data_IF_741425091625
#
_entry.id   IF_741425091625
#
_cell.length_a   1.000
_cell.length_b   1.000
_cell.length_c   1.000
_cell.angle_alpha   90.00
_cell.angle_beta   90.00
_cell.angle_gamma   90.00
#
_symmetry.space_group_name_H-M   'P 1'
#
loop_
_entity.id
_entity.type
_entity.pdbx_description
1 polymer ?
#
# COMPACT_ATOMS: atom_id res chain seq x y z
N UNK A 1 -6.69 23.83 -1.19
CA UNK A 1 -7.64 22.49 -0.91
C UNK A 1 -6.40 21.57 -1.38
N UNK A 2 -6.38 20.77 -0.35
CA UNK A 2 -5.99 19.12 -0.25
C UNK A 2 -6.98 17.63 -0.82
N UNK A 3 -6.45 17.01 -1.94
CA UNK A 3 -7.20 16.18 -1.89
C UNK A 3 -6.04 14.83 -2.27
N UNK A 4 -6.27 14.27 -1.39
CA UNK A 4 -5.13 12.38 -1.54
C UNK A 4 -6.52 11.42 -1.63
N UNK A 5 -6.04 11.18 -3.39
CA UNK A 5 -6.62 9.53 -3.78
C UNK A 5 -6.00 8.55 -3.48
N UNK A 6 -6.31 7.85 -3.12
CA UNK A 6 -6.53 6.35 -3.06
C UNK A 6 -7.15 5.00 -4.07
N UNK A 7 -6.41 4.94 -5.00
CA UNK A 7 -6.64 4.38 -6.09
C UNK A 7 -6.24 2.80 -6.52
N UNK A 8 -6.74 1.87 -6.74
CA UNK A 8 -6.38 0.32 -7.67
C UNK A 8 -5.58 0.54 -8.67
N UNK A 9 -6.24 1.31 -9.44
CA UNK A 9 -6.15 1.49 -10.69
C UNK A 9 -5.50 3.11 -11.31
N UNK A 10 -4.41 2.90 -11.63
CA UNK A 10 -4.06 4.02 -12.65
C UNK A 10 -4.66 4.99 -13.19
N UNK A 11 -5.66 4.25 -13.97
CA UNK A 11 -6.27 4.47 -15.16
C UNK A 11 -7.79 4.99 -14.36
N UNK A 12 -8.36 4.96 -13.55
CA UNK A 12 -9.49 5.31 -12.67
C UNK A 12 -9.64 7.04 -12.65
N UNK A 13 -10.56 7.27 -13.11
CA UNK A 13 -10.95 8.96 -13.98
C UNK A 13 -11.68 9.56 -12.99
N UNK A 14 -10.95 10.75 -12.62
CA UNK A 14 -11.45 11.70 -11.63
C UNK A 14 -12.10 13.09 -11.95
N UNK A 15 -12.48 13.49 -11.73
CA UNK A 15 -13.40 14.58 -12.20
C UNK A 15 -13.97 15.76 -11.17
N UNK A 16 -12.94 16.94 -11.06
CA UNK A 16 -13.75 18.41 -10.26
C UNK A 16 -13.97 19.04 -11.12
N UNK A 17 -15.16 19.29 -10.45
CA UNK A 17 -15.94 20.50 -11.17
C UNK A 17 -15.03 21.38 -11.23
N UNK A 18 -15.59 22.42 -12.54
CA UNK A 18 -14.20 23.74 -12.71
C UNK A 18 -14.15 24.65 -11.80
N UNK A 19 -14.99 24.93 -11.10
CA UNK A 19 -14.81 25.50 -9.61
C UNK A 19 -13.62 25.17 -8.54
N UNK A 20 -13.71 23.95 -8.58
CA UNK A 20 -12.56 23.17 -7.90
C UNK A 20 -11.10 22.82 -8.29
N UNK A 21 -10.98 22.70 -9.75
CA UNK A 21 -10.05 22.31 -10.18
C UNK A 21 -8.95 23.73 -10.24
N UNK A 22 -9.25 24.69 -9.76
CA UNK A 22 -7.87 25.63 -10.06
C UNK A 22 -7.77 26.04 -8.47
N UNK A 23 -8.23 25.37 -7.16
CA UNK A 23 -8.11 25.49 -6.05
C UNK A 23 -7.94 24.40 -5.17
N UNK A 24 -8.00 22.95 -5.54
CA UNK A 24 -7.53 21.71 -5.35
C UNK A 24 -5.93 21.38 -5.99
N UNK A 25 -5.56 20.91 -5.25
CA UNK A 25 -4.09 19.97 -5.60
C UNK A 25 -4.55 18.85 -5.12
N UNK A 26 -3.97 18.08 -5.94
CA UNK A 26 -4.82 16.36 -6.35
C UNK A 26 -3.31 15.63 -5.63
N UNK A 27 -3.32 14.55 -4.96
CA UNK A 27 -1.96 13.88 -5.00
C UNK A 27 -3.10 12.37 -4.92
N UNK A 28 -2.22 11.99 -6.21
CA UNK A 28 -2.93 10.58 -5.77
C UNK A 28 -1.67 9.53 -5.67
N UNK A 29 -2.26 8.30 -5.11
CA UNK A 29 -1.47 6.92 -4.81
C UNK A 29 -1.87 6.19 -5.00
N UNK A 30 -1.59 4.71 -5.77
CA UNK A 30 -1.55 4.20 -6.48
C UNK A 30 -1.52 2.69 -5.16
N UNK A 31 -2.38 1.75 -5.66
CA UNK A 31 -2.60 0.37 -4.60
C UNK A 31 -2.38 -0.75 -4.84
N UNK A 32 -1.84 -0.80 -6.66
CA UNK A 32 -1.95 -1.81 -7.68
C UNK A 32 0.03 -2.16 -7.22
N UNK A 33 0.28 -2.85 -7.22
CA UNK A 33 0.02 -4.39 -6.70
C UNK A 33 0.12 -4.74 -4.92
N UNK A 34 -0.18 -3.12 -4.18
CA UNK A 34 0.07 -3.15 -2.68
C UNK A 34 -0.83 -4.43 -1.70
N UNK A 35 -1.91 -4.46 -1.78
CA UNK A 35 -2.40 -5.74 -1.01
C UNK A 35 -1.56 -6.60 -0.84
N UNK A 36 -1.22 -7.47 -1.93
CA UNK A 36 -0.25 -8.46 -1.67
C UNK A 36 0.69 -8.57 -1.89
N UNK A 37 1.52 -7.40 -1.84
CA UNK A 37 3.13 -7.24 -1.55
C UNK A 37 3.17 -6.93 -0.24
N UNK A 38 1.94 -5.94 0.27
CA UNK A 38 2.41 -6.20 1.81
C UNK A 38 1.72 -7.43 2.45
N UNK A 39 0.93 -8.34 2.28
CA UNK A 39 1.18 -9.51 2.62
C UNK A 39 2.16 -10.47 2.16
N UNK A 40 2.69 -10.46 1.14
CA UNK A 40 4.21 -11.05 0.74
C UNK A 40 5.27 -10.71 1.88
N UNK A 41 5.20 -9.05 1.98
CA UNK A 41 6.22 -8.62 3.25
C UNK A 41 6.29 -9.09 4.57
N UNK A 42 4.77 -8.99 5.08
CA UNK A 42 4.23 -9.73 6.43
C UNK A 42 4.85 -10.51 6.59
N UNK A 43 4.51 -12.18 5.68
CA UNK A 43 4.79 -13.38 5.79
C UNK A 43 6.69 -13.46 6.13
N UNK A 44 7.46 -12.43 5.47
CA UNK A 44 8.88 -12.34 5.14
C UNK A 44 8.72 -12.71 4.20
N UNK A 45 8.15 -12.72 2.99
CA UNK A 45 8.83 -13.64 1.50
C UNK A 45 8.78 -13.05 0.94
N UNK A 46 9.13 -11.86 1.21
CA UNK A 46 9.31 -10.57 -0.24
C UNK A 46 10.88 -11.25 -1.15
N UNK A 47 11.95 -11.28 -0.15
CA UNK A 47 12.89 -12.05 -1.40
C UNK A 47 12.89 -13.24 -1.87
N UNK A 48 11.87 -13.99 -1.58
CA UNK A 48 11.85 -15.40 -2.05
C UNK A 48 10.83 -15.55 -3.29
N UNK A 49 9.88 -14.23 -2.93
CA UNK A 49 9.13 -13.86 -4.40
C UNK A 49 9.56 -13.08 -5.39
N UNK A 50 10.77 -12.22 -5.38
CA UNK A 50 11.62 -11.53 -6.07
C UNK A 50 12.57 -12.37 -6.49
N UNK A 51 12.70 -13.46 -6.52
CA UNK A 51 13.75 -14.61 -6.92
C UNK A 51 12.55 -15.98 -7.32
N UNK A 52 11.69 -15.66 -7.58
CA UNK A 52 10.53 -16.49 -8.56
C UNK A 52 10.06 -15.35 -9.75
N UNK A 53 10.50 -15.73 -10.61
CA UNK A 53 10.64 -15.26 -12.41
C UNK A 53 9.35 -14.79 -12.61
N UNK A 54 9.00 -13.92 -12.74
CA UNK A 54 7.75 -13.54 -13.50
C UNK A 54 6.23 -14.18 -12.79
N UNK A 55 6.40 -14.34 -11.33
CA UNK A 55 5.16 -14.82 -10.68
C UNK A 55 5.07 -13.47 -10.35
N UNK A 56 3.83 -13.51 -10.54
CA UNK A 56 2.49 -12.46 -9.96
C UNK A 56 2.19 -12.30 -8.18
N UNK A 57 2.04 -11.42 -7.56
CA UNK A 57 2.11 -11.43 -6.23
C UNK A 57 0.49 -12.20 -5.82
N UNK A 58 -0.24 -12.16 -6.41
CA UNK A 58 -1.78 -12.82 -6.39
C UNK A 58 -1.49 -14.40 -6.35
N UNK A 59 -0.79 -14.23 -7.53
CA UNK A 59 0.21 -16.30 -7.83
C UNK A 59 0.21 -16.64 -6.46
N UNK A 60 1.76 -15.83 -6.38
CA UNK A 60 2.79 -16.24 -5.11
C UNK A 60 1.49 -16.24 -3.75
N UNK A 61 0.85 -15.18 -3.37
CA UNK A 61 0.21 -15.34 -2.43
C UNK A 61 -0.89 -16.53 -1.98
N UNK A 62 -1.37 -17.11 -3.77
CA UNK A 62 -2.38 -18.11 -3.64
C UNK A 62 -1.35 -19.70 -3.31
N UNK A 63 -0.52 -19.37 -3.82
CA UNK A 63 0.14 -21.18 -4.38
C UNK A 63 1.35 -21.27 -3.06
N UNK A 64 2.27 -20.08 -2.63
CA UNK A 64 3.24 -20.57 -1.59
C UNK A 64 2.80 -20.17 -0.63
N UNK A 65 2.11 -19.25 -0.67
CA UNK A 65 1.71 -18.19 0.93
C UNK A 65 0.66 -19.57 1.16
N UNK A 66 -0.71 -19.73 0.56
CA UNK A 66 -1.50 -20.44 0.78
C UNK A 66 -2.94 -19.20 1.33
N UNK A 67 -2.57 -18.19 1.03
CA UNK A 67 -3.61 -16.53 1.32
C UNK A 67 -4.51 -16.27 0.09
N UNK A 68 -5.27 -17.91 -0.19
CA UNK A 68 -6.61 -17.12 -1.17
C UNK A 68 -7.44 -16.80 -0.77
N UNK A 69 -7.74 -16.04 0.25
CA UNK A 69 -8.81 -15.21 0.55
C UNK A 69 -8.41 -13.58 0.52
N UNK A 70 -6.62 -13.47 0.87
CA UNK A 70 -6.24 -12.19 0.44
C UNK A 70 -6.72 -11.09 0.03
N UNK A 71 -7.89 -11.25 -1.13
CA UNK A 71 -8.48 -10.14 -1.32
C UNK A 71 -9.98 -9.60 -0.33
N UNK A 72 -10.48 -10.72 0.28
CA UNK A 72 -11.99 -10.97 0.87
C UNK A 72 -11.28 -9.88 1.97
N UNK A 73 -12.56 -8.64 2.06
CA UNK A 73 -12.66 -7.83 3.28
C UNK A 73 -12.65 -8.44 5.02
N UNK A 74 -13.27 -9.85 4.63
CA UNK A 74 -13.54 -10.31 5.99
C UNK A 74 -12.06 -10.96 6.81
N UNK A 75 -11.26 -11.62 5.75
CA UNK A 75 -9.90 -11.95 5.97
C UNK A 75 -9.20 -10.85 6.10
N UNK A 76 -8.92 -10.13 5.18
CA UNK A 76 -8.18 -8.62 5.75
C UNK A 76 -8.28 -8.00 7.19
N UNK A 77 -9.68 -7.77 7.45
CA UNK A 77 -10.03 -7.36 9.02
C UNK A 77 -9.73 -7.87 9.55
N UNK A 78 -9.17 -9.47 10.12
CA UNK A 78 -9.02 -10.10 11.11
C UNK A 78 -7.20 -10.41 10.26
N UNK A 79 -6.64 -10.46 9.36
CA UNK A 79 -5.07 -10.18 9.06
C UNK A 79 -4.45 -9.05 9.02
N UNK A 80 -4.91 -8.39 9.24
CA UNK A 80 -3.90 -6.98 9.50
C UNK A 80 -5.11 -6.27 10.67
N UNK A 81 -5.11 -6.66 11.78
CA UNK A 81 -6.07 -6.05 13.34
C UNK A 81 -4.65 -5.11 13.71
N UNK A 82 -3.25 -5.42 13.01
CA UNK A 82 -2.60 -4.61 14.19
C UNK A 82 -2.11 -3.48 13.44
N UNK A 83 -2.50 -2.50 13.32
CA UNK A 83 -2.06 -1.21 13.14
C UNK A 83 -0.68 -0.99 12.77
N UNK A 84 0.25 -1.15 13.93
CA UNK A 84 1.72 -1.10 14.29
C UNK A 84 2.20 -1.74 13.14
N UNK A 85 2.35 -3.13 13.40
CA UNK A 85 2.47 -4.28 11.80
C UNK A 85 2.29 -3.69 10.72
N UNK A 86 0.87 -3.31 10.11
CA UNK A 86 0.47 -2.17 8.68
C UNK A 86 1.86 -2.02 8.49
N UNK A 87 1.73 -0.33 9.53
CA UNK A 87 2.82 0.52 9.40
C UNK A 87 4.11 0.18 8.98
N UNK A 88 4.55 -0.70 9.62
CA UNK A 88 6.02 -1.59 9.59
C UNK A 88 6.06 -2.41 8.31
N UNK A 89 4.90 -2.82 7.54
CA UNK A 89 5.18 -3.23 6.25
C UNK A 89 4.66 -2.13 5.44
N UNK A 90 4.13 -1.27 5.26
CA UNK A 90 3.94 -0.49 4.88
C UNK A 90 5.58 0.25 4.19
N UNK A 91 5.90 0.49 5.18
CA UNK A 91 7.57 1.52 5.37
C UNK A 91 8.52 0.53 5.02
N UNK A 92 8.07 -0.84 5.19
CA UNK A 92 9.12 -1.67 4.35
C UNK A 92 8.92 -2.22 2.71
N UNK A 93 7.57 -2.38 2.39
CA UNK A 93 7.64 -1.87 0.86
C UNK A 93 8.24 -0.72 0.36
N UNK A 94 8.14 0.71 1.01
CA UNK A 94 8.57 1.84 0.17
C UNK A 94 10.12 1.45 0.18
N UNK A 95 10.83 0.88 1.52
CA UNK A 95 12.39 0.91 0.93
C UNK A 95 12.61 -0.60 0.17
N UNK A 96 11.84 -1.31 0.00
CA UNK A 96 12.44 -2.28 -0.86
C UNK A 96 11.78 -2.61 -2.52
N UNK A 97 10.76 -1.72 -2.45
CA UNK A 97 10.17 -1.30 -4.13
C UNK A 97 11.37 -0.24 -4.86
N UNK A 98 10.86 -0.29 -6.21
CA UNK A 98 11.39 0.59 -7.05
C UNK A 98 10.46 1.34 -7.83
N UNK A 99 10.09 2.19 -7.17
CA UNK A 99 9.12 2.92 -7.63
C UNK A 99 9.16 3.59 -9.04
N UNK A 100 8.63 3.63 -10.03
CA UNK A 100 8.86 4.51 -11.08
C UNK A 100 8.15 6.25 -10.86
N UNK A 101 9.18 6.92 -11.93
CA UNK A 101 9.47 8.64 -11.35
C UNK A 101 7.62 8.85 -11.24
N UNK A 102 7.92 9.84 -9.94
CA UNK A 102 6.26 10.20 -9.45
C UNK A 102 4.82 9.17 -9.23
N UNK A 103 5.85 7.92 -8.91
CA UNK A 103 4.92 6.89 -8.10
C UNK A 103 4.76 7.01 -7.31
N UNK A 104 3.46 7.17 -6.22
CA UNK A 104 3.39 7.51 -4.64
C UNK A 104 2.67 6.48 -3.98
N UNK A 105 3.22 6.04 -3.09
CA UNK A 105 2.28 5.17 -2.22
C UNK A 105 2.15 5.40 -1.05
N UNK A 106 1.59 4.21 -0.25
CA UNK A 106 0.82 4.65 1.00
C UNK A 106 1.94 4.81 2.41
N UNK A 107 3.06 4.92 2.27
CA UNK A 107 4.14 5.53 3.22
C UNK A 107 4.29 6.98 3.21
N UNK A 108 3.43 7.22 1.92
CA UNK A 108 3.58 9.22 1.70
C UNK A 108 2.86 9.50 2.72
N UNK A 109 1.54 8.89 3.03
CA UNK A 109 0.63 9.13 4.21
C UNK A 109 0.91 8.66 6.01
N UNK A 110 1.99 8.16 5.96
CA UNK A 110 2.15 7.77 7.05
C UNK A 110 2.91 8.96 8.07
N UNK A 111 3.32 10.10 7.56
CA UNK A 111 3.63 10.72 8.09
C UNK A 111 3.11 11.89 9.30
N UNK A 112 3.59 11.24 10.71
CA UNK A 112 3.12 11.73 11.77
C UNK A 112 2.56 10.64 12.84
N UNK A 113 3.48 9.51 12.76
CA UNK A 113 3.21 8.54 13.69
C UNK A 113 4.55 8.28 14.66
N UNK A 114 5.45 8.84 14.06
CA UNK A 114 7.11 8.74 14.63
C UNK A 114 7.46 10.00 15.42
N UNK A 115 6.59 10.95 15.87
CA UNK A 115 6.81 12.55 16.27
C UNK A 115 5.65 12.58 17.69
N UNK A 116 4.91 11.45 17.58
CA UNK A 116 3.61 11.32 19.06
C UNK A 116 4.06 10.22 19.75
N UNK A 117 5.22 9.45 19.51
CA UNK A 117 5.87 8.46 20.40
C UNK A 117 6.53 9.03 21.61
N UNK A 118 7.30 10.28 21.61
CA UNK A 118 8.38 10.64 22.40
C UNK A 118 7.97 12.22 23.35
N UNK A 119 6.68 11.39 24.02
CA UNK A 119 6.15 12.45 25.02
C UNK A 119 6.16 11.55 26.15
N UNK A 120 7.18 11.72 27.28
CA UNK A 120 6.84 11.37 28.88
C UNK A 120 7.31 9.34 28.95
N UNK A 121 8.56 9.36 29.36
CA UNK A 121 9.07 8.59 30.32
C UNK A 121 9.40 10.01 31.50
#
# INVERSE_FOLDING_TARGET
>A
MNIVRIIDSPNERFHLSPLYQSKARVFTLTTRPEIEILAIIKEGAYRAWTHVNNMKPSEFCKEKLGLRKIKQYAFLRQYRNDADELCRVIEQYRRNHHFQNHERCLAEILVDYSDSCTEHV
#
